data_IF_460455187686
#
_entry.id   IF_460455187686
#
_cell.length_a   1.000
_cell.length_b   1.000
_cell.length_c   1.000
_cell.angle_alpha   90.00
_cell.angle_beta   90.00
_cell.angle_gamma   90.00
#
_symmetry.space_group_name_H-M   'P 1'
#
loop_
_entity.id
_entity.type
_entity.pdbx_description
1 polymer ?
#
# COMPACT_ATOMS: atom_id res chain seq x y z
N UNK A 1 -43.96 -36.13 -67.17
CA UNK A 1 -42.76 -35.12 -66.75
C UNK A 1 -43.69 -35.46 -64.82
N UNK A 2 -43.40 -36.60 -64.48
CA UNK A 2 -44.00 -37.04 -63.11
C UNK A 2 -43.46 -36.69 -61.65
N UNK A 3 -44.29 -35.33 -60.88
CA UNK A 3 -45.21 -35.79 -59.93
C UNK A 3 -44.67 -35.27 -58.79
N UNK A 4 -45.37 -34.04 -58.28
CA UNK A 4 -44.39 -33.38 -57.46
C UNK A 4 -44.79 -34.18 -55.76
N UNK A 5 -44.06 -35.15 -56.27
CA UNK A 5 -43.47 -35.87 -54.41
C UNK A 5 -43.51 -34.79 -53.35
N UNK A 6 -44.48 -34.63 -52.10
CA UNK A 6 -44.71 -34.94 -50.97
C UNK A 6 -44.37 -33.38 -50.19
N UNK A 7 -45.17 -32.90 -49.52
CA UNK A 7 -44.89 -31.81 -48.56
C UNK A 7 -44.86 -32.64 -47.65
N UNK A 8 -45.23 -33.62 -46.67
CA UNK A 8 -44.99 -33.94 -45.62
C UNK A 8 -43.80 -34.34 -44.37
N UNK A 9 -42.64 -33.23 -45.43
CA UNK A 9 -41.12 -33.42 -44.44
C UNK A 9 -41.29 -32.50 -43.74
N UNK A 10 -42.28 -31.49 -43.65
CA UNK A 10 -41.89 -30.13 -43.12
C UNK A 10 -42.06 -29.87 -41.58
N UNK A 11 -43.26 -31.02 -40.98
CA UNK A 11 -43.82 -31.34 -39.97
C UNK A 11 -43.12 -31.65 -38.90
N UNK A 12 -42.43 -32.51 -39.26
CA UNK A 12 -41.12 -32.93 -38.36
C UNK A 12 -40.28 -31.83 -37.62
N UNK A 13 -39.86 -30.35 -38.55
CA UNK A 13 -38.96 -29.76 -37.76
C UNK A 13 -39.79 -28.86 -36.50
N UNK A 14 -41.14 -28.80 -36.60
CA UNK A 14 -41.76 -28.52 -35.55
C UNK A 14 -41.75 -28.84 -33.98
N UNK A 15 -41.39 -30.38 -34.19
CA UNK A 15 -41.74 -31.13 -32.89
C UNK A 15 -39.99 -30.89 -32.31
N UNK A 16 -38.75 -31.08 -32.65
CA UNK A 16 -37.42 -30.58 -32.37
C UNK A 16 -37.00 -30.10 -31.82
N UNK A 17 -37.94 -27.84 -32.33
CA UNK A 17 -37.81 -26.91 -31.93
C UNK A 17 -38.36 -27.05 -30.18
N UNK A 18 -39.59 -27.89 -30.10
CA UNK A 18 -40.46 -28.61 -28.73
C UNK A 18 -39.13 -28.66 -27.93
N UNK A 19 -38.54 -29.73 -28.52
CA UNK A 19 -37.57 -30.43 -27.31
C UNK A 19 -35.91 -29.68 -27.02
N UNK A 20 -36.12 -28.67 -27.94
CA UNK A 20 -34.99 -27.48 -27.39
C UNK A 20 -35.72 -26.88 -26.44
N UNK A 21 -36.97 -26.47 -26.66
CA UNK A 21 -37.69 -25.71 -25.47
C UNK A 21 -37.36 -26.63 -23.79
N UNK A 22 -37.95 -27.64 -24.19
CA UNK A 22 -37.86 -28.54 -23.16
C UNK A 22 -36.30 -28.76 -22.12
N UNK A 23 -34.91 -28.73 -23.50
CA UNK A 23 -33.65 -28.39 -22.93
C UNK A 23 -33.62 -26.91 -22.13
N UNK A 24 -34.52 -26.42 -22.48
CA UNK A 24 -34.32 -24.81 -22.01
C UNK A 24 -34.62 -24.27 -20.34
N UNK A 25 -35.19 -25.49 -19.96
CA UNK A 25 -35.17 -25.09 -18.30
C UNK A 25 -34.30 -24.51 -16.98
N UNK A 26 -33.27 -23.98 -18.28
CA UNK A 26 -32.08 -22.95 -17.52
C UNK A 26 -32.65 -21.45 -17.25
N UNK A 27 -33.84 -21.05 -17.59
CA UNK A 27 -34.34 -19.25 -17.38
C UNK A 27 -34.69 -19.03 -16.01
N UNK A 28 -35.14 -20.06 -15.21
CA UNK A 28 -35.90 -19.61 -13.80
C UNK A 28 -35.43 -19.84 -12.69
N UNK A 29 -33.68 -20.02 -12.31
CA UNK A 29 -33.08 -19.77 -11.16
C UNK A 29 -31.87 -18.82 -11.06
N UNK A 30 -32.63 -17.14 -11.78
CA UNK A 30 -31.71 -16.50 -11.64
C UNK A 30 -32.10 -16.08 -9.87
N UNK A 31 -30.94 -16.40 -9.15
CA UNK A 31 -30.82 -15.78 -7.81
C UNK A 31 -31.77 -14.77 -7.57
N UNK A 32 -32.66 -14.97 -6.24
CA UNK A 32 -33.27 -13.06 -6.31
C UNK A 32 -32.37 -12.17 -5.90
N UNK A 33 -32.43 -10.78 -6.59
CA UNK A 33 -30.99 -10.08 -6.47
C UNK A 33 -30.40 -9.69 -5.46
N UNK A 34 -31.09 -10.02 -4.22
CA UNK A 34 -30.05 -10.48 -3.03
C UNK A 34 -29.21 -11.29 -2.77
N UNK A 35 -29.67 -13.08 -3.16
CA UNK A 35 -28.57 -13.51 -2.82
C UNK A 35 -27.76 -13.46 -3.73
N UNK A 36 -27.38 -12.91 -4.77
CA UNK A 36 -26.09 -12.69 -5.42
C UNK A 36 -25.44 -11.81 -4.80
N UNK A 37 -25.54 -10.62 -4.40
CA UNK A 37 -24.99 -9.79 -3.30
C UNK A 37 -24.44 -9.95 -1.85
N UNK A 38 -25.40 -11.54 -1.58
CA UNK A 38 -24.68 -11.84 -0.34
C UNK A 38 -23.11 -12.63 -0.21
N UNK A 39 -23.23 -13.36 -1.62
CA UNK A 39 -21.81 -14.13 -2.51
C UNK A 39 -20.57 -12.95 -2.10
N UNK A 40 -20.97 -11.67 -2.16
CA UNK A 40 -20.11 -10.68 -2.92
C UNK A 40 -19.48 -9.93 -1.19
N UNK A 41 -19.95 -10.59 -0.29
CA UNK A 41 -19.64 -10.08 1.58
C UNK A 41 -19.12 -11.36 2.01
N UNK A 42 -17.98 -11.58 1.94
CA UNK A 42 -16.80 -12.14 2.42
C UNK A 42 -15.39 -11.51 2.12
N UNK A 43 -15.51 -10.02 2.53
CA UNK A 43 -14.31 -9.24 2.72
C UNK A 43 -14.19 -8.68 4.09
N UNK A 44 -12.58 -9.39 4.38
CA UNK A 44 -12.01 -8.93 5.72
C UNK A 44 -11.93 -7.52 6.00
N UNK A 45 -12.33 -6.95 7.08
CA UNK A 45 -12.35 -5.85 7.86
C UNK A 45 -11.53 -4.97 6.59
N UNK A 46 -12.11 -3.78 6.24
CA UNK A 46 -11.85 -2.78 5.31
C UNK A 46 -10.25 -2.03 5.54
N UNK A 47 -10.02 -1.89 4.20
CA UNK A 47 -8.81 -0.98 4.12
C UNK A 47 -8.71 -0.03 5.25
N UNK A 48 -9.64 0.94 5.76
CA UNK A 48 -9.43 1.29 6.88
C UNK A 48 -9.52 1.11 8.38
N UNK A 49 -9.88 -0.27 8.28
CA UNK A 49 -10.25 -1.05 9.46
C UNK A 49 -8.84 -2.29 9.22
N UNK A 50 -8.43 -2.02 8.62
CA UNK A 50 -6.83 -2.91 8.78
C UNK A 50 -6.22 -1.84 9.36
N UNK A 51 -5.03 -2.69 10.50
CA UNK A 51 -4.59 -2.10 11.48
C UNK A 51 -3.36 -1.08 10.21
N UNK A 52 -3.42 -0.40 10.50
CA UNK A 52 -1.89 0.36 10.14
C UNK A 52 -0.99 0.86 10.54
N UNK A 53 -1.13 0.08 11.64
CA UNK A 53 0.03 0.49 12.93
C UNK A 53 1.41 0.03 11.60
N UNK A 54 2.15 0.77 11.69
CA UNK A 54 3.81 0.28 11.04
C UNK A 54 4.07 -0.81 11.77
N UNK A 55 4.34 -1.82 11.18
CA UNK A 55 4.60 -3.50 11.71
C UNK A 55 5.76 -3.46 12.57
N UNK A 56 5.13 -3.61 14.36
CA UNK A 56 6.06 -3.90 15.36
C UNK A 56 6.74 -5.16 14.93
N UNK A 57 7.62 -4.91 15.75
CA UNK A 57 8.42 -6.59 16.19
C UNK A 57 9.66 -6.59 15.03
N UNK A 58 9.56 -7.96 14.11
CA UNK A 58 10.87 -8.23 13.51
C UNK A 58 10.62 -8.09 11.56
N UNK A 59 9.71 -7.12 11.80
CA UNK A 59 9.63 -6.47 10.20
C UNK A 59 9.18 -4.99 10.41
N UNK A 60 9.17 -4.34 11.47
CA UNK A 60 9.98 -3.06 11.88
C UNK A 60 10.97 -2.62 10.80
N UNK A 61 10.92 -1.31 10.54
CA UNK A 61 12.26 -0.81 9.62
C UNK A 61 13.00 -1.03 10.94
N UNK A 62 14.48 -1.64 10.79
CA UNK A 62 15.11 -1.39 11.27
C UNK A 62 15.83 0.30 11.67
N UNK A 63 16.17 0.60 12.80
CA UNK A 63 16.04 1.93 13.18
C UNK A 63 17.21 2.54 12.47
N UNK A 64 17.57 3.73 12.09
CA UNK A 64 18.79 4.10 11.25
C UNK A 64 19.91 4.26 12.54
N UNK A 65 21.14 4.12 12.11
CA UNK A 65 22.48 4.21 13.08
C UNK A 65 21.94 5.61 13.66
N UNK A 66 21.91 5.64 14.92
CA UNK A 66 22.09 6.88 15.97
C UNK A 66 23.95 7.66 15.26
N UNK A 67 23.08 8.93 14.52
CA UNK A 67 24.40 10.02 13.68
C UNK A 67 25.57 10.29 14.92
N UNK A 68 26.12 9.84 15.41
CA UNK A 68 27.48 9.88 16.55
C UNK A 68 27.51 11.55 16.34
N UNK A 69 27.51 12.17 17.80
CA UNK A 69 27.54 13.35 17.58
C UNK A 69 28.85 14.00 17.70
N UNK A 70 29.31 14.16 16.06
CA UNK A 70 30.91 15.10 16.16
C UNK A 70 30.92 16.04 16.95
N UNK A 71 29.77 17.07 16.93
CA UNK A 71 29.66 18.23 17.38
C UNK A 71 29.84 18.66 19.12
N UNK A 72 29.81 17.29 19.86
CA UNK A 72 30.19 17.51 21.30
C UNK A 72 31.44 18.02 21.18
N UNK A 73 32.34 17.66 20.93
CA UNK A 73 34.15 18.13 21.36
C UNK A 73 34.14 19.38 20.84
N UNK A 74 33.39 19.94 19.53
CA UNK A 74 33.68 21.28 18.92
C UNK A 74 33.13 22.45 19.52
N UNK A 75 31.59 21.63 20.22
CA UNK A 75 31.26 22.90 21.20
C UNK A 75 32.03 23.47 22.16
N UNK A 76 32.87 22.77 22.56
CA UNK A 76 34.07 23.61 23.42
C UNK A 76 35.17 24.29 22.70
N UNK A 77 35.73 23.79 21.37
CA UNK A 77 36.73 24.92 21.06
C UNK A 77 36.48 25.99 20.93
N UNK A 78 35.65 26.51 20.53
CA UNK A 78 34.97 28.21 20.43
C UNK A 78 35.39 28.62 21.89
N UNK A 79 34.93 28.27 23.02
CA UNK A 79 34.96 28.47 24.19
C UNK A 79 36.21 28.35 25.08
N UNK A 80 37.04 27.23 24.60
CA UNK A 80 38.23 27.12 24.84
C UNK A 80 39.43 27.95 23.95
N UNK A 81 39.12 28.05 22.96
CA UNK A 81 39.86 29.15 22.37
C UNK A 81 39.95 30.74 22.82
N UNK A 82 38.89 31.20 23.18
CA UNK A 82 38.31 32.32 23.81
C UNK A 82 39.34 32.58 25.17
N UNK A 83 39.68 31.82 26.29
CA UNK A 83 40.33 31.27 27.27
C UNK A 83 41.84 31.77 27.02
N UNK A 84 41.80 30.89 25.69
CA UNK A 84 43.42 31.23 25.69
C UNK A 84 43.99 32.19 24.59
N UNK A 85 43.01 32.47 24.13
CA UNK A 85 43.60 33.96 23.59
C UNK A 85 43.58 34.97 24.68
N UNK A 86 41.95 35.19 25.65
CA UNK A 86 42.58 35.86 26.45
C UNK A 86 43.64 35.85 27.38
N UNK A 87 44.22 34.71 28.40
CA UNK A 87 45.14 34.78 29.02
C UNK A 87 46.95 35.28 27.97
N UNK A 88 46.72 34.94 26.91
CA UNK A 88 47.99 35.49 26.03
C UNK A 88 47.91 36.71 26.27
N UNK A 89 46.61 37.52 26.06
CA UNK A 89 46.66 39.21 26.17
C UNK A 89 46.77 39.61 26.85
N UNK A 90 46.69 38.84 28.41
CA UNK A 90 46.72 39.57 29.83
C UNK A 90 47.91 39.62 29.95
N UNK A 91 48.63 38.64 29.65
CA UNK A 91 49.81 37.70 29.97
C UNK A 91 51.11 38.53 29.12
N UNK A 92 50.87 38.94 27.66
CA UNK A 92 51.69 40.09 26.80
C UNK A 92 51.55 41.32 27.13
N UNK A 93 50.36 41.87 27.70
CA UNK A 93 49.64 43.05 28.28
C UNK A 93 51.07 43.44 29.40
N UNK A 94 50.39 42.11 30.48
CA UNK A 94 51.15 42.55 31.76
C UNK A 94 52.84 42.66 31.25
N UNK A 95 53.53 41.74 30.19
CA UNK A 95 54.68 41.80 30.26
C UNK A 95 55.55 43.19 29.59
N UNK A 96 54.37 43.57 28.50
CA UNK A 96 54.55 44.88 28.22
C UNK A 96 54.31 46.10 29.48
N UNK A 97 54.21 46.15 30.17
CA UNK A 97 53.35 47.16 31.17
C UNK A 97 55.10 46.64 31.78
N UNK A 98 55.74 45.62 32.23
CA UNK A 98 56.76 45.64 32.86
C UNK A 98 58.06 46.31 32.49
N UNK A 99 57.88 46.55 31.51
CA UNK A 99 59.24 46.69 30.03
C UNK A 99 58.79 48.22 29.71
N UNK A 100 58.29 48.70 30.21
CA UNK A 100 57.89 50.22 30.55
C UNK A 100 58.18 50.87 31.64
#
# INVERSE_FOLDING_TARGET
MDDIGDLDDVDQGVEDVGALAELGGLDDDEPPAEAAHARRTMIGRSTEEVDHAPPRGRYAPVPAPEAGSTGAALRWAAPAAAVVIASAVVVGRRVLRRRR
#
